data_IF_231729745872
#
_entry.id   IF_231729745872
#
_cell.length_a   1.000
_cell.length_b   1.000
_cell.length_c   1.000
_cell.angle_alpha   90.00
_cell.angle_beta   90.00
_cell.angle_gamma   90.00
#
_symmetry.space_group_name_H-M   'P 1'
#
loop_
_entity.id
_entity.type
_entity.pdbx_description
1 polymer ?
#
# COMPACT_ATOMS: atom_id res chain seq x y z
N UNK A 1 -9.51 8.24 7.14
CA UNK A 1 -8.76 8.82 5.66
C UNK A 1 -9.97 8.80 4.92
N UNK A 2 -10.50 9.92 4.00
CA UNK A 2 -11.44 9.43 2.99
C UNK A 2 -11.14 8.31 2.07
N UNK A 3 -12.01 7.79 1.68
CA UNK A 3 -12.10 6.28 0.68
C UNK A 3 -12.16 7.28 -1.01
N UNK A 4 -11.40 6.24 -2.09
CA UNK A 4 -11.04 6.83 -3.00
C UNK A 4 -11.96 6.33 -4.39
N UNK A 5 -12.44 6.76 -4.96
CA UNK A 5 -13.23 5.82 -5.99
C UNK A 5 -12.55 6.25 -7.33
N UNK A 6 -12.48 5.46 -8.03
CA UNK A 6 -11.23 5.33 -9.67
C UNK A 6 -12.73 5.89 -10.51
N UNK A 7 -12.14 6.85 -11.12
CA UNK A 7 -12.77 7.86 -11.54
C UNK A 7 -13.51 7.01 -13.00
N UNK A 8 -12.78 6.02 -13.70
CA UNK A 8 -13.18 4.97 -14.59
C UNK A 8 -13.47 3.11 -14.15
N UNK A 9 -14.13 2.79 -15.17
CA UNK A 9 -13.99 1.42 -14.97
C UNK A 9 -13.30 0.84 -15.72
N UNK A 10 -12.83 0.63 -16.36
CA UNK A 10 -11.67 -0.36 -17.47
C UNK A 10 -10.51 -1.25 -16.51
N UNK A 11 -9.82 -2.03 -16.93
CA UNK A 11 -8.71 -2.82 -16.27
C UNK A 11 -7.58 -1.58 -15.55
N UNK A 12 -8.11 -0.51 -16.27
CA UNK A 12 -6.74 0.20 -15.42
C UNK A 12 -7.17 1.09 -14.54
N UNK A 13 -8.36 0.89 -14.11
CA UNK A 13 -9.34 1.71 -12.63
C UNK A 13 -9.46 0.82 -11.98
N UNK A 14 -8.48 0.10 -11.09
CA UNK A 14 -8.23 -0.57 -9.85
C UNK A 14 -7.42 -0.06 -8.69
N UNK A 15 -8.10 -0.76 -7.61
CA UNK A 15 -7.17 -0.70 -6.58
C UNK A 15 -5.49 -1.50 -6.70
N UNK A 16 -4.88 -0.46 -6.21
CA UNK A 16 -3.69 -1.77 -5.82
C UNK A 16 -3.88 -2.81 -4.73
N UNK A 17 -3.39 -3.84 -4.82
CA UNK A 17 -3.51 -4.85 -3.85
C UNK A 17 -3.30 -4.41 -2.50
N UNK A 18 -2.54 -3.59 -2.00
CA UNK A 18 -2.52 -2.29 -0.68
C UNK A 18 -3.70 -1.58 -0.63
N UNK A 19 -4.82 -0.96 -1.72
CA UNK A 19 -5.84 -0.20 -0.79
C UNK A 19 -6.71 -0.98 -1.42
N UNK A 20 -6.96 -2.52 -1.68
CA UNK A 20 -8.14 -2.84 -2.16
C UNK A 20 -9.17 -3.23 -0.85
N UNK A 21 -10.11 -2.94 -0.99
CA UNK A 21 -11.08 -3.56 0.27
C UNK A 21 -11.23 -5.05 -0.02
N UNK A 22 -11.07 -5.79 0.67
CA UNK A 22 -11.35 -7.49 0.44
C UNK A 22 -11.99 -8.33 1.32
N UNK A 23 -12.93 -7.31 1.96
CA UNK A 23 -14.08 -7.87 2.50
C UNK A 23 -15.44 -7.44 2.05
N UNK A 24 -16.58 -8.22 2.45
CA UNK A 24 -17.82 -7.20 2.07
C UNK A 24 -18.61 -6.82 3.51
N UNK A 25 -17.92 -6.80 4.26
CA UNK A 25 -17.84 -5.75 5.61
C UNK A 25 -17.10 -4.73 5.58
N UNK A 26 -16.30 -4.54 5.25
CA UNK A 26 -15.17 -3.58 5.18
C UNK A 26 -15.83 -2.30 3.67
N UNK A 27 -16.54 -3.85 2.92
CA UNK A 27 -17.35 -2.71 1.61
C UNK A 27 -18.47 -2.20 2.05
N UNK A 28 -19.30 -2.84 3.23
CA UNK A 28 -20.57 -2.49 3.43
C UNK A 28 -20.19 -1.49 4.49
N UNK A 29 -19.21 -0.84 4.85
CA UNK A 29 -18.83 -0.12 5.62
C UNK A 29 -18.45 1.31 4.97
N UNK A 30 -17.29 1.08 3.94
CA UNK A 30 -17.29 1.87 2.84
C UNK A 30 -19.12 3.08 2.26
N UNK A 31 -19.58 1.69 2.20
CA UNK A 31 -20.89 1.95 1.49
C UNK A 31 -21.27 3.59 2.32
N UNK A 32 -21.72 2.83 3.83
CA UNK A 32 -21.82 3.74 5.15
C UNK A 32 -21.21 5.11 4.57
N UNK A 33 -19.83 5.01 4.52
CA UNK A 33 -19.49 6.06 5.22
C UNK A 33 -19.00 7.13 3.40
N UNK A 34 -19.16 6.56 2.70
CA UNK A 34 -19.42 7.29 1.40
C UNK A 34 -20.76 7.76 1.64
N UNK A 35 -22.09 7.56 2.23
CA UNK A 35 -23.57 7.92 1.91
C UNK A 35 -24.34 7.38 0.80
N UNK A 36 -24.14 5.93 0.84
CA UNK A 36 -24.08 5.16 -0.79
C UNK A 36 -25.19 3.74 0.18
N UNK A 37 -25.77 3.74 -0.84
CA UNK A 37 -26.47 2.37 -0.63
C UNK A 37 -25.55 1.00 -0.49
N UNK A 38 -26.09 0.14 0.66
CA UNK A 38 -25.23 -1.05 0.17
C UNK A 38 -26.08 -2.27 -0.55
N UNK A 39 -25.17 -2.38 -2.05
CA UNK A 39 -26.36 -3.94 -2.63
C UNK A 39 -26.49 -4.74 -2.69
N UNK A 40 -25.35 -5.32 -1.57
CA UNK A 40 -24.48 -6.79 -1.34
C UNK A 40 -23.60 -6.93 -1.77
N UNK A 41 -23.26 -8.04 -1.62
CA UNK A 41 -21.91 -9.50 -1.79
C UNK A 41 -21.84 -10.39 -2.62
N UNK A 42 -22.02 -10.77 -3.91
CA UNK A 42 -21.97 -11.61 -4.64
C UNK A 42 -20.78 -11.89 -6.23
N UNK A 43 -20.86 -12.77 -6.64
CA UNK A 43 -20.10 -13.33 -8.03
C UNK A 43 -20.57 -12.79 -8.97
N UNK A 44 -19.54 -11.34 -9.17
CA UNK A 44 -20.50 -10.80 -10.88
C UNK A 44 -19.05 -10.37 -11.66
N UNK A 45 -19.39 -10.98 -13.20
CA UNK A 45 -18.52 -10.94 -13.95
C UNK A 45 -18.15 -10.14 -14.80
N UNK A 46 -18.58 -8.75 -14.29
CA UNK A 46 -19.24 -7.39 -14.67
C UNK A 46 -19.01 -6.35 -13.77
N UNK A 47 -18.37 -6.81 -12.53
CA UNK A 47 -18.05 -5.37 -11.63
C UNK A 47 -16.51 -5.96 -11.31
N UNK A 48 -16.37 -4.27 -10.77
CA UNK A 48 -15.18 -4.52 -10.34
C UNK A 48 -14.53 -5.54 -8.89
N UNK A 49 -13.59 -6.15 -9.31
CA UNK A 49 -12.39 -7.47 -7.89
C UNK A 49 -13.02 -6.44 -6.50
N UNK A 50 -13.68 -6.83 -5.49
CA UNK A 50 -13.69 -6.42 -4.41
C UNK A 50 -14.66 -5.67 -4.28
N UNK A 51 -14.56 -4.01 -3.50
CA UNK A 51 -15.22 -3.06 -3.68
C UNK A 51 -15.58 -2.23 -4.40
N UNK A 52 -16.67 -2.03 -4.65
CA UNK A 52 -17.15 -1.03 -5.89
C UNK A 52 -18.12 -0.06 -6.12
N UNK A 53 -18.57 0.65 -6.96
CA UNK A 53 -19.60 1.70 -6.46
C UNK A 53 -20.25 1.48 -8.53
N UNK A 54 -21.89 2.08 -8.24
CA UNK A 54 -22.80 1.80 -9.41
C UNK A 54 -23.13 2.78 -9.68
N UNK A 55 -22.93 4.61 -10.53
CA UNK A 55 -23.60 5.60 -10.70
C UNK A 55 -23.50 6.59 -9.41
N UNK A 56 -22.86 6.02 -8.42
CA UNK A 56 -22.81 7.00 -7.01
C UNK A 56 -24.40 6.97 -6.89
N UNK A 57 -24.86 5.64 -6.09
CA UNK A 57 -25.90 5.24 -6.13
C UNK A 57 -25.40 3.82 -4.78
N UNK A 58 -24.85 2.91 -5.19
CA UNK A 58 -24.79 1.83 -4.64
C UNK A 58 -23.53 1.57 -4.62
N UNK A 59 -22.96 0.49 -3.53
CA UNK A 59 -21.94 0.17 -3.41
C UNK A 59 -22.10 -2.17 -3.30
N UNK A 60 -20.89 -2.29 -3.95
CA UNK A 60 -21.16 -3.80 -4.06
C UNK A 60 -19.98 -4.62 -4.17
N UNK A 61 -19.67 -5.58 -2.88
CA UNK A 61 -18.73 -5.94 -3.24
C UNK A 61 -18.86 -7.76 -3.60
N UNK A 62 -17.74 -7.81 -4.67
CA UNK A 62 -17.58 -8.73 -6.10
C UNK A 62 -16.99 -9.88 -5.51
N UNK A 63 -17.70 -10.98 -5.26
CA UNK A 63 -16.29 -11.98 -4.60
C UNK A 63 -15.69 -12.66 -5.70
N UNK A 64 -16.17 -12.10 -6.62
CA UNK A 64 -15.24 -12.78 -7.85
C UNK A 64 -13.81 -12.03 -8.16
N UNK A 65 -12.74 -12.83 -7.97
CA UNK A 65 -11.31 -12.56 -7.86
C UNK A 65 -10.87 -12.66 -8.80
N UNK A 66 -10.34 -11.91 -10.19
CA UNK A 66 -9.46 -11.95 -10.98
C UNK A 66 -7.84 -12.05 -11.07
N UNK A 67 -7.39 -13.36 -11.29
CA UNK A 67 -6.02 -12.98 -11.91
C UNK A 67 -5.20 -11.35 -11.92
N UNK A 68 -4.59 -10.85 -11.13
CA UNK A 68 -4.06 -9.37 -11.24
C UNK A 68 -5.53 -8.40 -11.90
N UNK A 69 -6.58 -9.07 -11.44
CA UNK A 69 -7.63 -7.96 -11.89
C UNK A 69 -7.75 -7.61 -13.58
N UNK A 70 -8.08 -8.64 -14.56
CA UNK A 70 -8.24 -9.43 -15.40
C UNK A 70 -9.61 -8.45 -16.28
N UNK A 71 -9.65 -8.17 -17.36
CA UNK A 71 -10.64 -7.62 -17.85
C UNK A 71 -11.50 -8.31 -17.24
N UNK A 72 -12.66 -7.70 -17.31
CA UNK A 72 -14.41 -8.34 -17.11
C UNK A 72 -14.98 -9.17 -17.91
N UNK A 73 -15.18 -10.16 -16.99
CA UNK A 73 -15.43 -11.49 -18.38
C UNK A 73 -17.28 -11.43 -18.91
N UNK A 74 -17.46 -10.34 -18.68
CA UNK A 74 -18.81 -9.83 -19.06
C UNK A 74 -19.33 -8.80 -19.17
N UNK A 75 -18.19 -8.09 -18.87
CA UNK A 75 -18.34 -6.19 -19.01
C UNK A 75 -18.51 -5.51 -20.77
N UNK A 76 -18.05 -4.45 -21.00
CA UNK A 76 -18.24 -3.62 -22.59
C UNK A 76 -17.08 -4.65 -23.49
N UNK A 77 -17.44 -3.94 -24.36
CA UNK A 77 -16.89 -4.71 -25.66
C UNK A 77 -15.39 -4.63 -25.57
N UNK A 78 -14.96 -3.42 -24.73
CA UNK A 78 -13.15 -3.07 -24.19
C UNK A 78 -12.88 -3.76 -22.97
N UNK A 79 -13.52 -4.64 -22.27
CA UNK A 79 -12.93 -5.43 -21.30
C UNK A 79 -13.73 -4.37 -20.00
N UNK A 80 -14.11 -3.29 -20.36
CA UNK A 80 -14.49 -2.33 -18.98
C UNK A 80 -15.69 -3.41 -17.97
N UNK A 81 -15.14 -3.26 -16.72
CA UNK A 81 -16.41 -3.07 -15.55
C UNK A 81 -17.30 -2.39 -16.03
N UNK A 82 -18.51 -2.46 -15.41
CA UNK A 82 -19.50 -1.58 -15.52
C UNK A 82 -19.80 -0.22 -13.87
N UNK A 83 -18.64 -0.78 -13.07
CA UNK A 83 -18.74 -0.10 -11.27
C UNK A 83 -17.67 0.19 -11.19
N UNK A 84 -16.73 1.35 -10.93
CA UNK A 84 -15.54 2.25 -10.34
C UNK A 84 -15.15 1.50 -8.94
N UNK A 85 -13.69 1.00 -8.75
CA UNK A 85 -13.33 0.48 -7.82
C UNK A 85 -13.62 1.31 -7.21
N UNK A 86 -14.24 1.06 -5.65
CA UNK A 86 -13.75 1.91 -3.90
C UNK A 86 -12.19 1.05 -3.30
N UNK A 87 -11.13 2.43 -3.06
CA UNK A 87 -10.12 1.76 -2.74
C UNK A 87 -10.13 2.86 -1.23
N UNK A 88 -9.47 1.89 -0.42
CA UNK A 88 -8.80 2.52 0.78
C UNK A 88 -8.19 3.65 0.48
N UNK A 89 -7.81 5.00 1.12
CA UNK A 89 -6.77 5.84 0.36
C UNK A 89 -5.49 5.46 1.06
N UNK A 90 -4.74 5.81 -0.45
CA UNK A 90 -3.29 5.82 -0.70
C UNK A 90 -2.96 6.14 0.92
N UNK A 91 -2.04 5.08 1.41
CA UNK A 91 -1.55 5.41 2.83
C UNK A 91 -0.56 6.65 2.37
N UNK A 92 0.20 7.68 3.84
CA UNK A 92 1.10 8.85 3.43
C UNK A 92 1.86 8.41 2.54
N UNK A 93 2.39 9.59 1.89
CA UNK A 93 3.38 8.85 0.64
C UNK A 93 4.54 8.35 1.57
N UNK A 94 5.01 7.27 1.15
CA UNK A 94 6.26 6.65 1.45
C UNK A 94 7.89 7.27 0.79
N UNK A 95 8.77 7.35 1.48
CA UNK A 95 9.92 7.95 1.14
C UNK A 95 10.76 7.15 0.78
N UNK A 96 11.68 6.66 -0.09
CA UNK A 96 12.56 5.84 0.01
C UNK A 96 14.05 6.96 -0.09
N UNK A 97 14.75 6.86 1.03
CA UNK A 97 16.08 7.74 1.22
C UNK A 97 17.03 7.58 0.27
N UNK A 98 17.40 8.21 -0.86
CA UNK A 98 18.31 7.89 -1.73
C UNK A 98 19.35 7.80 -1.98
N UNK A 99 20.08 7.66 -0.53
CA UNK A 99 21.08 6.67 -0.36
C UNK A 99 21.16 5.61 0.94
N UNK A 100 22.50 5.21 1.03
CA UNK A 100 22.26 4.17 2.11
C UNK A 100 23.41 3.94 2.75
N UNK A 101 23.93 4.95 3.09
CA UNK A 101 24.75 5.44 4.22
C UNK A 101 24.36 5.70 5.68
N UNK A 102 25.59 5.93 6.34
CA UNK A 102 24.60 6.41 7.84
C UNK A 102 23.95 7.96 7.97
N UNK A 103 23.77 8.59 7.33
CA UNK A 103 23.17 9.79 7.02
C UNK A 103 21.72 9.82 6.33
N UNK A 104 21.44 8.92 5.79
CA UNK A 104 20.23 8.23 5.13
C UNK A 104 18.97 7.70 5.68
N UNK A 105 18.76 8.17 6.63
CA UNK A 105 17.79 6.74 7.88
C UNK A 105 16.93 7.54 8.13
N UNK A 106 15.80 6.23 8.77
CA UNK A 106 14.44 7.03 9.30
C UNK A 106 14.66 7.77 9.93
N UNK A 107 14.12 9.20 10.81
CA UNK A 107 14.17 9.26 12.18
C UNK A 107 13.33 8.33 13.05
N UNK A 108 13.28 8.42 14.05
CA UNK A 108 12.31 7.65 14.90
C UNK A 108 10.80 7.64 14.80
N UNK A 109 10.79 9.06 14.35
CA UNK A 109 8.99 9.18 14.00
C UNK A 109 8.42 9.07 13.06
N UNK A 110 9.54 8.72 12.26
CA UNK A 110 9.39 7.98 10.55
C UNK A 110 9.53 7.04 10.47
N UNK A 111 10.05 5.87 10.98
CA UNK A 111 10.31 4.62 11.01
C UNK A 111 9.17 3.48 10.97
N UNK A 112 9.31 3.02 9.81
CA UNK A 112 8.69 1.70 9.92
C UNK A 112 9.11 0.49 10.69
N UNK A 113 8.10 0.52 11.59
CA UNK A 113 8.91 -0.30 13.07
C UNK A 113 8.31 -2.08 12.27
N UNK A 114 7.54 -2.58 11.91
CA UNK A 114 6.70 -3.52 12.07
C UNK A 114 7.15 -4.19 11.03
N UNK A 115 7.00 -5.85 10.66
CA UNK A 115 7.40 -6.33 9.35
C UNK A 115 5.91 -6.57 8.18
N UNK A 116 4.66 -5.92 9.04
CA UNK A 116 3.46 -6.11 8.22
C UNK A 116 3.62 -4.63 7.87
N UNK A 117 3.96 -3.55 8.30
CA UNK A 117 3.37 -2.31 7.39
C UNK A 117 4.46 -2.18 6.34
N UNK A 118 5.77 -3.39 6.46
CA UNK A 118 7.00 -2.81 6.06
C UNK A 118 6.21 -3.56 4.53
N UNK A 119 5.66 -4.70 4.85
CA UNK A 119 5.17 -5.20 3.59
C UNK A 119 4.41 -4.62 3.03
N UNK A 120 2.96 -3.69 4.22
CA UNK A 120 2.39 -3.04 3.14
C UNK A 120 3.36 -1.85 2.68
N UNK A 121 3.91 -1.16 2.70
CA UNK A 121 5.02 -0.41 2.18
C UNK A 121 5.21 -1.29 0.96
N UNK A 122 5.80 -2.21 1.03
CA UNK A 122 6.52 -3.26 -0.40
C UNK A 122 4.90 -3.25 -1.69
N UNK A 123 3.92 -3.49 -1.07
CA UNK A 123 2.80 -3.11 -2.31
C UNK A 123 2.32 -2.23 -2.28
N UNK A 124 2.22 -0.88 -1.80
CA UNK A 124 1.94 0.40 -2.08
C UNK A 124 3.27 0.74 -3.31
N UNK A 125 4.34 0.54 -3.08
CA UNK A 125 5.27 0.69 -3.82
C UNK A 125 5.32 -0.28 -5.26
N UNK A 126 4.99 -1.19 -5.31
CA UNK A 126 4.82 -2.32 -6.19
C UNK A 126 5.80 -2.88 -5.96
N UNK A 127 6.28 -2.89 -5.04
CA UNK A 127 7.65 -3.69 -4.90
C UNK A 127 7.51 -5.20 -4.23
N UNK A 128 8.34 -6.52 -4.72
CA UNK A 128 8.08 -7.82 -4.06
C UNK A 128 8.80 -7.46 -2.45
N UNK A 129 7.77 -8.08 -1.81
CA UNK A 129 8.37 -8.46 -0.24
C UNK A 129 9.07 -9.71 -0.45
N UNK A 130 10.11 -9.34 0.14
CA UNK A 130 11.24 -10.04 0.68
C UNK A 130 11.04 -10.88 1.63
N UNK A 131 10.67 -10.36 2.65
CA UNK A 131 10.66 -11.05 3.97
C UNK A 131 10.98 -10.43 5.08
N UNK A 132 10.90 -11.00 6.29
CA UNK A 132 11.64 -10.30 7.82
C UNK A 132 12.72 -11.09 8.72
N UNK A 133 13.71 -10.43 8.66
CA UNK A 133 15.20 -11.41 9.08
C UNK A 133 15.94 -10.39 9.65
N UNK A 134 17.00 -10.88 10.82
CA UNK A 134 17.88 -9.91 11.04
C UNK A 134 19.32 -9.74 9.90
N UNK A 135 19.78 -8.91 9.85
CA UNK A 135 20.73 -8.35 8.67
C UNK A 135 21.82 -7.16 9.06
N UNK A 136 22.79 -7.62 9.42
CA UNK A 136 23.71 -6.67 10.17
C UNK A 136 24.56 -5.84 8.83
N UNK A 137 23.63 -5.62 7.50
CA UNK A 137 24.20 -4.75 6.26
C UNK A 137 22.83 -4.72 5.70
N UNK A 138 21.75 -4.34 6.08
CA UNK A 138 20.56 -3.45 6.35
C UNK A 138 19.81 -2.79 6.58
N UNK A 139 19.46 -1.70 6.03
CA UNK A 139 19.08 -0.22 6.70
C UNK A 139 18.10 -0.95 8.25
N UNK A 140 17.80 -0.89 9.09
CA UNK A 140 17.22 -0.59 10.19
C UNK A 140 15.65 -0.36 10.25
N UNK A 141 14.54 -1.27 10.25
CA UNK A 141 12.87 -1.47 9.89
C UNK A 141 12.94 -1.58 8.57
N UNK A 142 12.14 -1.08 7.59
CA UNK A 142 11.91 -1.19 6.48
C UNK A 142 12.45 -0.68 5.53
N UNK A 143 12.95 -1.30 4.41
CA UNK A 143 14.04 -0.85 3.48
C UNK A 143 13.91 -1.52 2.03
N UNK A 144 14.29 -0.94 0.86
CA UNK A 144 14.05 -1.23 -0.70
C UNK A 144 15.66 -2.05 -0.61
N UNK A 145 15.67 -2.93 -1.63
CA UNK A 145 16.96 -3.12 -2.35
C UNK A 145 16.68 -2.46 -3.86
N UNK A 146 17.46 -2.16 -4.50
CA UNK A 146 17.71 -1.52 -5.92
C UNK A 146 16.64 -1.58 -6.92
N UNK A 147 15.45 -1.28 -5.93
CA UNK A 147 14.17 -1.18 -6.87
C UNK A 147 13.10 -2.23 -7.32
N UNK A 148 13.45 -3.02 -6.41
CA UNK A 148 13.42 -4.66 -6.44
C UNK A 148 12.30 -5.63 -5.54
N UNK A 149 12.95 -5.20 -4.40
CA UNK A 149 12.66 -5.54 -3.35
C UNK A 149 12.71 -4.46 -1.74
N UNK A 150 11.44 -4.90 -1.08
CA UNK A 150 11.59 -4.56 0.01
C UNK A 150 11.61 -5.42 1.42
N UNK A 151 11.65 -5.36 2.31
CA UNK A 151 12.35 -6.42 3.64
C UNK A 151 12.68 -5.61 4.90
N UNK A 152 11.91 -6.17 5.80
CA UNK A 152 11.84 -5.77 7.20
C UNK A 152 13.04 -6.44 8.41
N UNK A 153 13.80 -5.52 8.03
CA UNK A 153 15.15 -5.90 9.38
C UNK A 153 14.97 -5.50 10.96
N UNK A 154 14.68 -7.18 11.31
CA UNK A 154 14.67 -7.36 13.14
C UNK A 154 15.11 -7.21 13.77
N UNK A 155 16.66 -6.54 13.36
CA UNK A 155 17.99 -6.00 14.00
C UNK A 155 17.83 -4.56 14.25
N UNK A 156 17.01 -4.11 15.13
CA UNK A 156 16.75 -2.47 15.82
C UNK A 156 18.26 -1.90 16.44
N UNK A 157 18.70 -0.79 16.08
CA UNK A 157 19.43 -0.17 16.33
C UNK A 157 19.36 1.86 17.00
N UNK A 158 19.83 1.70 18.10
CA UNK A 158 20.12 3.67 18.83
C UNK A 158 19.53 4.45 17.20
N UNK A 159 18.60 4.45 16.96
CA UNK A 159 18.30 5.57 15.51
C UNK A 159 18.48 5.20 14.56
N UNK A 160 18.68 3.81 14.14
CA UNK A 160 19.28 2.82 12.63
C UNK A 160 20.55 3.16 12.96
N UNK A 161 21.59 2.99 13.78
CA UNK A 161 22.65 3.14 13.76
C UNK A 161 23.83 2.63 12.92
N UNK A 162 25.19 2.43 12.51
CA UNK A 162 26.05 1.86 11.38
C UNK A 162 25.57 0.69 11.05
N UNK A 163 25.47 0.18 9.74
CA UNK A 163 25.55 -1.25 9.67
C UNK A 163 26.66 -1.72 10.05
N UNK A 164 26.48 -3.08 11.02
CA UNK A 164 27.57 -3.70 11.49
C UNK A 164 28.23 -4.41 10.95
N UNK A 165 28.30 -4.83 9.46
CA UNK A 165 28.79 -5.77 8.14
C UNK A 165 28.02 -4.37 6.87
N UNK A 166 28.40 -3.26 6.98
CA UNK A 166 28.33 -2.73 6.16
C UNK A 166 29.26 -2.38 5.37
N UNK A 167 29.26 -1.32 3.99
CA UNK A 167 30.45 -1.12 3.81
C UNK A 167 31.61 -0.14 4.46
N UNK A 168 32.86 0.18 3.82
CA UNK A 168 33.95 0.72 5.10
C UNK A 168 33.43 1.87 5.63
N UNK A 169 32.51 2.56 4.97
CA UNK A 169 31.77 3.90 5.45
C UNK A 169 30.59 3.72 6.22
N UNK A 170 30.31 2.58 6.92
CA UNK A 170 29.12 2.39 7.54
C UNK A 170 27.80 2.30 7.06
N UNK A 171 27.97 2.40 5.17
CA UNK A 171 26.61 1.88 4.51
C UNK A 171 25.84 0.94 4.43
N UNK A 172 24.94 0.64 4.38
CA UNK A 172 23.54 -0.27 4.36
C UNK A 172 23.75 -0.69 2.66
N UNK A 173 23.70 -2.32 2.39
CA UNK A 173 23.16 -2.25 1.19
C UNK A 173 21.73 -1.63 0.44
N UNK A 174 20.72 -1.49 1.55
CA UNK A 174 19.54 -1.15 1.11
C UNK A 174 18.93 0.23 1.29
N UNK A 175 18.48 0.48 0.83
CA UNK A 175 17.71 2.57 1.48
C UNK A 175 16.63 2.10 1.90
N UNK A 176 16.51 3.15 2.70
CA UNK A 176 15.66 3.08 4.23
C UNK A 176 14.07 3.58 3.49
N UNK A 177 13.23 2.51 3.79
CA UNK A 177 11.72 3.35 3.55
C UNK A 177 11.41 4.09 4.65
N UNK A 178 10.73 5.89 4.63
CA UNK A 178 10.07 6.11 5.85
C UNK A 178 8.32 6.42 5.64
N UNK A 179 7.99 6.50 6.30
CA UNK A 179 6.94 7.16 6.70
C UNK A 179 7.34 8.79 6.32
N UNK A 180 6.06 9.43 5.69
CA UNK A 180 6.69 10.75 5.82
C UNK A 180 6.60 11.58 6.79
N UNK A 181 7.94 12.60 7.16
CA UNK A 181 8.24 13.65 8.15
C UNK A 181 6.55 14.09 8.67
N UNK A 182 5.93 13.79 9.62
CA UNK A 182 4.54 14.82 9.64
C UNK A 182 5.20 16.42 9.50
N UNK A 183 4.36 17.07 9.56
CA UNK A 183 4.69 18.65 9.47
C UNK A 183 5.19 18.53 11.04
N UNK A 184 6.00 19.44 11.14
CA UNK A 184 6.26 20.21 12.16
C UNK A 184 4.89 20.84 13.08
N UNK A 185 4.88 20.46 14.01
CA UNK A 185 3.97 20.89 15.08
C UNK A 185 4.28 22.01 15.37
N UNK A 186 3.57 23.05 14.52
CA UNK A 186 3.68 24.55 14.96
C UNK A 186 2.50 24.53 16.00
N UNK A 187 3.36 24.77 17.14
CA UNK A 187 3.10 24.72 18.26
C UNK A 187 2.08 26.45 17.96
N UNK A 188 1.27 26.85 18.12
CA UNK A 188 0.60 28.24 17.86
C UNK A 188 0.42 28.65 19.19
N UNK A 189 0.87 29.42 19.87
CA UNK A 189 0.82 30.17 21.16
C UNK A 189 -0.02 30.95 20.73
#
# INVERSE_FOLDING_TARGET
PPLVILEGSTAGYRCSAASMINTAAECQEAASTLGLIWGGANAHGHYQDGCSENAGTHVYFNTQTRVNGGPCVNGGPDGSCNHKSICLPAGPPLVILEGSTAGYRCSAASMINTAAECQEAASTLGLIWGGANAHGHYQDGCSENAGTHVYFNTQTRVNGGPCVNGGPDGSCNHKSICLPAGPPLVILE
#
